data_IF_815243674554
#
_entry.id   IF_815243674554
#
_cell.length_a   1.000
_cell.length_b   1.000
_cell.length_c   1.000
_cell.angle_alpha   90.00
_cell.angle_beta   90.00
_cell.angle_gamma   90.00
#
_symmetry.space_group_name_H-M   'P 1'
#
loop_
_entity.id
_entity.type
_entity.pdbx_description
1 polymer ?
#
# COMPACT_ATOMS: atom_id res chain seq x y z
N UNK A 1 4.96 -0.62 -12.00
CA UNK A 1 6.36 -0.41 -12.43
C UNK A 1 6.64 0.27 -10.51
N UNK A 2 7.98 -0.05 -10.00
CA UNK A 2 8.51 0.04 -9.14
C UNK A 2 9.75 0.36 -8.86
N UNK A 3 10.69 0.57 -8.07
CA UNK A 3 12.06 0.90 -8.09
C UNK A 3 12.76 0.89 -9.44
N UNK A 4 13.46 2.02 -9.89
CA UNK A 4 14.28 2.22 -11.16
C UNK A 4 13.16 2.90 -12.29
N UNK A 5 11.84 3.20 -11.98
CA UNK A 5 11.13 3.29 -13.24
C UNK A 5 10.45 4.80 -12.87
N UNK A 6 10.92 5.79 -11.95
CA UNK A 6 10.80 7.27 -11.74
C UNK A 6 9.48 7.40 -10.88
N UNK A 7 8.89 8.62 -10.87
CA UNK A 7 8.07 8.80 -9.98
C UNK A 7 6.78 8.45 -11.24
N UNK A 8 5.90 8.04 -10.79
CA UNK A 8 4.12 7.40 -11.38
C UNK A 8 2.89 7.01 -10.66
N UNK A 9 2.70 8.42 -10.23
CA UNK A 9 1.62 9.38 -9.66
C UNK A 9 0.49 8.66 -10.59
N UNK A 10 0.44 8.79 -11.78
CA UNK A 10 -0.57 8.35 -12.72
C UNK A 10 -0.94 7.13 -13.02
N UNK A 11 0.13 6.27 -12.80
CA UNK A 11 -0.28 5.08 -12.81
C UNK A 11 -0.52 4.85 -11.54
N UNK A 12 0.15 5.00 -10.11
CA UNK A 12 -0.64 4.27 -8.55
C UNK A 12 -2.40 5.12 -8.65
N UNK A 13 -2.89 6.26 -9.34
CA UNK A 13 -4.03 6.74 -9.10
C UNK A 13 -4.96 5.77 -9.69
N UNK A 14 -4.45 4.91 -11.00
CA UNK A 14 -4.87 4.14 -12.09
C UNK A 14 -5.15 2.90 -11.19
N UNK A 15 -4.07 2.16 -10.86
CA UNK A 15 -3.74 1.24 -9.69
C UNK A 15 -5.11 1.05 -8.94
N UNK A 16 -4.78 2.05 -7.79
CA UNK A 16 -6.12 2.58 -6.93
C UNK A 16 -7.69 2.20 -7.72
N UNK A 17 -8.16 2.93 -8.40
CA UNK A 17 -9.31 2.51 -9.49
C UNK A 17 -9.58 1.28 -9.77
N UNK A 18 -8.15 0.72 -10.39
CA UNK A 18 -8.75 -0.91 -10.69
C UNK A 18 -8.81 -1.50 -9.68
N UNK A 19 -8.12 -1.63 -8.56
CA UNK A 19 -7.97 -2.24 -6.82
C UNK A 19 -9.80 -1.88 -6.63
N UNK A 20 -10.01 -0.71 -6.48
CA UNK A 20 -11.46 -0.64 -6.25
C UNK A 20 -12.79 -1.38 -7.45
N UNK A 21 -12.29 -1.41 -8.48
CA UNK A 21 -13.22 -2.18 -8.91
C UNK A 21 -13.16 -3.83 -9.10
N UNK A 22 -11.79 -3.84 -8.79
CA UNK A 22 -11.86 -5.71 -8.38
C UNK A 22 -12.11 -6.13 -7.61
N UNK A 23 -12.43 -5.09 -6.26
CA UNK A 23 -12.59 -5.55 -5.32
C UNK A 23 -14.76 -5.67 -4.99
N UNK A 24 -15.37 -4.52 -6.17
CA UNK A 24 -16.73 -4.71 -6.82
C UNK A 24 -17.08 -6.24 -7.22
N UNK A 25 -16.04 -6.23 -8.25
CA UNK A 25 -16.22 -7.60 -9.42
C UNK A 25 -16.38 -9.19 -8.58
N UNK A 26 -15.85 -8.87 -7.53
CA UNK A 26 -15.37 -9.94 -6.68
C UNK A 26 -16.47 -9.90 -5.31
N UNK A 27 -17.80 -8.82 -5.10
CA UNK A 27 -18.14 -9.09 -4.12
C UNK A 27 -17.98 -8.61 -2.88
N UNK A 28 -16.50 -8.09 -2.81
CA UNK A 28 -16.33 -7.09 -1.51
C UNK A 28 -17.03 -5.56 -1.28
N UNK A 29 -17.27 -4.85 -2.59
CA UNK A 29 -17.76 -3.98 -2.03
C UNK A 29 -18.87 -3.14 -1.44
N UNK A 30 -19.82 -4.76 -1.37
CA UNK A 30 -21.13 -4.14 -0.39
C UNK A 30 -20.78 -4.28 0.77
N UNK A 31 -19.82 -4.66 1.67
CA UNK A 31 -19.60 -4.68 2.89
C UNK A 31 -18.88 -2.88 2.75
N UNK A 32 -19.21 -2.09 2.87
CA UNK A 32 -18.43 -0.98 3.44
C UNK A 32 -17.17 -0.29 4.24
N UNK A 33 -17.54 -1.69 5.05
CA UNK A 33 -16.63 -1.24 6.32
C UNK A 33 -14.85 -1.99 5.86
N UNK A 34 -15.33 -3.45 4.93
CA UNK A 34 -14.26 -3.88 4.14
C UNK A 34 -14.14 -3.16 3.28
N UNK A 35 -14.52 -2.93 2.50
CA UNK A 35 -14.01 -2.11 0.96
C UNK A 35 -13.21 -0.92 1.74
N UNK A 36 -13.55 -0.17 2.47
CA UNK A 36 -12.67 0.76 3.45
C UNK A 36 -11.57 0.25 3.58
N UNK A 37 -11.41 -0.23 4.23
CA UNK A 37 -10.26 -0.60 4.85
C UNK A 37 -9.16 -1.24 4.09
N UNK A 38 -9.77 -2.34 2.77
CA UNK A 38 -8.91 -2.58 1.79
C UNK A 38 -8.58 -1.50 1.14
N UNK A 39 -9.25 -0.97 0.18
CA UNK A 39 -8.98 0.73 -0.28
C UNK A 39 -7.67 1.22 0.72
N UNK A 40 -8.04 1.93 1.73
CA UNK A 40 -7.39 2.78 2.49
C UNK A 40 -5.34 2.32 2.50
N UNK A 41 -5.69 -0.04 2.54
CA UNK A 41 -4.15 0.05 2.91
C UNK A 41 -3.59 -0.44 1.47
N UNK A 42 -4.31 -0.47 0.18
CA UNK A 42 -3.78 -0.54 -1.36
C UNK A 42 -3.49 0.78 -1.24
N UNK A 43 -4.29 2.31 -1.36
CA UNK A 43 -3.89 3.52 -1.26
C UNK A 43 -2.74 3.98 -1.08
N UNK A 44 -2.76 3.35 0.41
CA UNK A 44 -1.07 3.65 1.17
C UNK A 44 -0.12 3.18 1.04
N UNK A 45 -0.08 1.55 0.35
CA UNK A 45 1.21 0.56 0.13
C UNK A 45 1.37 1.51 -1.38
N UNK A 46 0.45 1.68 -2.12
CA UNK A 46 0.75 2.51 -3.08
C UNK A 46 1.22 3.78 -3.14
N UNK A 47 0.97 4.49 -2.77
CA UNK A 47 1.97 5.87 -2.45
C UNK A 47 2.86 6.54 -1.54
N UNK A 48 2.67 5.69 -0.67
CA UNK A 48 3.58 5.63 0.57
C UNK A 48 5.03 4.60 0.22
N UNK A 49 4.66 3.14 0.35
CA UNK A 49 6.14 2.04 -0.25
C UNK A 49 6.53 2.03 -0.89
N UNK A 50 5.41 1.35 -2.62
CA UNK A 50 5.96 1.37 -3.76
C UNK A 50 6.54 2.38 -4.19
N UNK A 51 5.96 3.82 -3.88
CA UNK A 51 6.64 5.08 -4.93
C UNK A 51 7.90 5.47 -4.15
N UNK A 52 7.92 5.10 -2.53
CA UNK A 52 9.53 5.37 -1.89
C UNK A 52 10.77 5.32 -2.78
N UNK A 53 10.90 4.36 -3.10
CA UNK A 53 12.20 3.93 -3.73
C UNK A 53 12.34 4.13 -5.32
N UNK A 54 11.67 5.23 -6.35
CA UNK A 54 11.31 5.15 -7.21
C UNK A 54 12.81 5.37 -7.94
N UNK A 55 13.68 5.76 -7.79
CA UNK A 55 14.94 6.36 -8.57
C UNK A 55 15.79 4.85 -9.26
N UNK A 56 16.00 3.61 -7.98
CA UNK A 56 16.66 2.65 -8.26
C UNK A 56 16.05 1.60 -7.64
N UNK A 57 16.55 0.27 -7.62
CA UNK A 57 16.43 -0.77 -7.14
C UNK A 57 17.25 -0.82 -5.83
N UNK A 58 18.67 -0.59 -6.02
CA UNK A 58 19.68 -0.32 -5.29
C UNK A 58 19.24 0.46 -3.72
N UNK A 59 18.26 1.94 -3.91
CA UNK A 59 17.60 2.21 -2.58
C UNK A 59 16.41 1.37 -1.94
N UNK A 60 16.27 0.79 -2.24
CA UNK A 60 15.75 -0.37 -1.37
C UNK A 60 16.48 -1.18 -0.24
N UNK A 61 16.37 -0.38 0.70
CA UNK A 61 16.88 -1.59 2.43
C UNK A 61 16.90 -2.51 2.38
N UNK A 62 17.92 -3.40 2.48
CA UNK A 62 17.65 -5.19 3.19
C UNK A 62 16.55 -5.07 4.50
N UNK A 63 15.78 -5.88 4.46
CA UNK A 63 15.10 -6.22 5.88
C UNK A 63 14.03 -5.33 6.27
N UNK A 64 13.54 -4.42 4.97
CA UNK A 64 12.34 -3.64 5.53
C UNK A 64 10.96 -4.25 6.12
N UNK A 65 10.66 -4.17 6.81
CA UNK A 65 9.64 -4.37 7.89
C UNK A 65 8.47 -4.06 6.98
N UNK A 66 7.95 -5.47 7.28
CA UNK A 66 6.24 -5.41 6.42
C UNK A 66 5.25 -4.95 7.28
N UNK A 67 4.40 -3.41 6.66
CA UNK A 67 4.20 -2.94 7.59
C UNK A 67 2.24 -4.21 7.89
N UNK A 68 2.19 -3.90 9.09
CA UNK A 68 1.05 -4.45 9.43
C UNK A 68 -0.02 -3.42 9.53
N UNK A 69 -1.40 -4.06 8.91
CA UNK A 69 -2.86 -3.08 9.05
C UNK A 69 -3.99 -3.49 9.61
N UNK A 70 -4.57 -2.83 10.39
CA UNK A 70 -5.75 -3.30 11.13
C UNK A 70 -7.09 -2.78 10.69
N UNK A 71 -8.39 -2.85 10.91
CA UNK A 71 -9.18 -1.82 10.74
C UNK A 71 -9.58 -0.92 10.51
N UNK A 72 -8.68 -0.30 11.70
CA UNK A 72 -8.16 1.43 12.34
C UNK A 72 -7.43 1.62 11.18
N UNK A 73 -6.59 1.15 10.55
CA UNK A 73 -5.17 1.35 9.63
C UNK A 73 -3.86 1.14 9.98
N UNK A 74 -3.09 1.51 9.84
CA UNK A 74 -1.42 0.69 9.89
C UNK A 74 -1.21 0.59 10.94
N UNK A 75 -1.04 -0.50 12.01
CA UNK A 75 -0.37 -0.49 13.18
C UNK A 75 1.17 -0.22 13.69
N UNK A 76 0.87 0.60 14.29
CA UNK A 76 1.99 1.13 15.01
C UNK A 76 3.06 0.57 15.57
N UNK A 77 4.09 0.03 14.67
CA UNK A 77 5.28 -0.75 15.20
C UNK A 77 5.62 -0.10 17.08
N UNK A 78 5.77 -1.65 17.88
CA UNK A 78 5.97 -0.94 18.98
C UNK A 78 7.41 -0.47 18.76
N UNK A 79 7.77 0.42 19.00
CA UNK A 79 9.43 1.13 19.33
C UNK A 79 9.91 -0.06 19.07
N UNK A 80 11.41 -0.57 18.71
CA UNK A 80 12.49 -1.04 19.75
C UNK A 80 12.88 -0.79 21.50
N UNK A 81 12.01 -1.89 22.05
CA UNK A 81 12.52 -1.42 23.60
C UNK A 81 12.35 -3.26 24.24
N UNK A 82 13.54 -3.42 24.33
CA UNK A 82 13.98 -5.04 24.68
C UNK A 82 14.56 -5.50 23.88
N UNK A 83 15.99 -5.94 23.89
CA UNK A 83 16.97 -6.35 25.10
C UNK A 83 18.11 -5.39 24.95
#
# INVERSE_FOLDING_TARGET
MHSGNGPHEDMDRRAIGCFDQALADVGLADDNRLRKVLHDYFAWATTTTLSRYYRSADDVPDGLPIQRWSWDGPVRGMGSDAI
#
